data_IF_153740438033
#
_entry.id   IF_153740438033
#
_cell.length_a   1.000
_cell.length_b   1.000
_cell.length_c   1.000
_cell.angle_alpha   90.00
_cell.angle_beta   90.00
_cell.angle_gamma   90.00
#
_symmetry.space_group_name_H-M   'P 1'
#
loop_
_entity.id
_entity.type
_entity.pdbx_description
1 polymer ?
#
# COMPACT_ATOMS: atom_id res chain seq x y z
N UNK A 1 -37.42 -29.36 -43.21
CA UNK A 1 -36.62 -29.38 -42.24
C UNK A 1 -35.64 -27.70 -42.15
N UNK A 2 -36.65 -26.34 -42.40
CA UNK A 2 -35.84 -25.51 -42.25
C UNK A 2 -37.00 -24.11 -42.13
N UNK A 3 -37.84 -24.21 -40.80
CA UNK A 3 -38.44 -23.34 -40.02
C UNK A 3 -37.86 -23.00 -38.65
N UNK A 4 -36.99 -24.19 -38.32
CA UNK A 4 -36.47 -23.95 -36.95
C UNK A 4 -34.96 -22.72 -36.73
N UNK A 5 -34.36 -23.01 -37.75
CA UNK A 5 -33.37 -22.22 -38.41
C UNK A 5 -33.61 -20.13 -38.30
N UNK A 6 -34.74 -20.26 -38.95
CA UNK A 6 -35.18 -19.30 -39.08
C UNK A 6 -36.01 -17.90 -38.02
N UNK A 7 -36.55 -18.82 -37.19
CA UNK A 7 -36.96 -18.04 -35.78
C UNK A 7 -35.97 -17.95 -35.16
N UNK A 8 -34.56 -18.39 -35.28
CA UNK A 8 -33.55 -17.82 -34.46
C UNK A 8 -33.11 -16.90 -34.38
N UNK A 9 -32.95 -16.39 -35.83
CA UNK A 9 -31.87 -15.71 -36.45
C UNK A 9 -33.23 -14.14 -35.99
N UNK A 10 -34.29 -14.19 -36.26
CA UNK A 10 -35.34 -13.04 -36.07
C UNK A 10 -35.38 -12.44 -34.84
N UNK A 11 -35.22 -13.62 -33.79
CA UNK A 11 -35.06 -13.26 -32.08
C UNK A 11 -33.74 -12.77 -31.80
N UNK A 12 -32.82 -12.93 -32.39
CA UNK A 12 -31.57 -12.12 -31.81
C UNK A 12 -31.26 -10.91 -32.74
N UNK A 13 -31.86 -10.56 -33.85
CA UNK A 13 -32.00 -9.23 -34.56
C UNK A 13 -32.89 -8.24 -33.40
N UNK A 14 -33.94 -8.55 -33.03
CA UNK A 14 -34.95 -7.59 -31.93
C UNK A 14 -34.61 -7.57 -30.47
N UNK A 15 -33.62 -8.13 -29.94
CA UNK A 15 -32.78 -7.80 -28.82
C UNK A 15 -32.07 -7.02 -29.03
N UNK A 16 -31.19 -6.75 -30.04
CA UNK A 16 -29.67 -5.97 -30.57
C UNK A 16 -30.26 -4.39 -30.34
N UNK A 17 -32.10 -4.22 -30.73
CA UNK A 17 -32.30 -2.73 -31.39
C UNK A 17 -32.71 -2.22 -30.32
N UNK A 18 -32.69 -3.06 -28.80
CA UNK A 18 -33.55 -1.89 -28.17
C UNK A 18 -32.65 -1.21 -27.11
N UNK A 19 -31.55 -1.37 -27.01
CA UNK A 19 -30.38 -0.57 -26.45
C UNK A 19 -29.92 0.79 -26.52
N UNK A 20 -30.31 1.34 -27.57
CA UNK A 20 -30.07 2.33 -28.07
C UNK A 20 -30.97 3.68 -27.78
N UNK A 21 -31.67 3.86 -27.21
CA UNK A 21 -32.42 5.33 -26.63
C UNK A 21 -32.11 5.12 -25.05
N UNK A 22 -31.36 6.02 -24.76
CA UNK A 22 -31.33 6.52 -23.18
C UNK A 22 -30.73 8.39 -23.76
N UNK A 23 -31.48 9.05 -22.81
CA UNK A 23 -31.07 10.09 -22.69
C UNK A 23 -30.08 10.96 -22.00
N UNK A 24 -29.26 11.63 -22.74
CA UNK A 24 -28.44 12.29 -21.91
C UNK A 24 -28.59 13.20 -21.01
N UNK A 25 -29.15 12.80 -19.84
CA UNK A 25 -29.04 14.36 -18.74
C UNK A 25 -27.23 14.44 -18.72
N UNK A 26 -27.00 15.81 -19.24
CA UNK A 26 -25.76 16.37 -18.90
C UNK A 26 -25.78 17.10 -17.20
N UNK A 27 -25.30 15.85 -16.48
CA UNK A 27 -25.13 16.82 -15.19
C UNK A 27 -24.15 17.78 -15.05
N UNK A 28 -24.18 18.86 -14.57
CA UNK A 28 -23.48 19.75 -14.51
C UNK A 28 -22.42 19.15 -13.55
N UNK A 29 -20.89 18.96 -13.35
CA UNK A 29 -20.06 18.95 -12.48
C UNK A 29 -19.75 20.86 -11.74
N UNK A 30 -20.34 20.52 -10.54
CA UNK A 30 -20.20 21.83 -9.72
C UNK A 30 -18.62 21.29 -9.38
N UNK A 31 -17.70 22.21 -9.23
CA UNK A 31 -16.24 22.03 -9.28
C UNK A 31 -15.82 21.99 -6.91
N UNK A 32 -14.96 21.24 -6.88
CA UNK A 32 -15.39 20.89 -5.41
C UNK A 32 -14.57 22.06 -4.77
N UNK A 33 -14.04 23.16 -5.04
CA UNK A 33 -13.82 24.06 -4.64
C UNK A 33 -14.49 25.14 -2.83
N UNK A 34 -16.10 25.23 -3.21
CA UNK A 34 -16.93 25.86 -2.05
C UNK A 34 -16.91 24.71 -0.78
N UNK A 35 -16.70 23.63 -0.81
CA UNK A 35 -17.02 22.77 0.53
C UNK A 35 -16.35 22.75 1.63
N UNK A 36 -14.71 23.93 1.21
CA UNK A 36 -13.65 24.37 2.39
C UNK A 36 -14.02 25.67 3.02
N UNK A 37 -14.88 26.43 3.03
CA UNK A 37 -14.93 27.67 3.38
C UNK A 37 -16.10 27.72 4.09
N UNK A 38 -16.47 26.72 4.69
CA UNK A 38 -17.59 26.54 5.50
C UNK A 38 -17.92 25.23 6.66
N UNK A 39 -16.54 25.31 7.37
CA UNK A 39 -16.97 24.27 8.58
C UNK A 39 -15.77 24.85 9.30
N UNK A 40 -15.40 26.02 9.49
CA UNK A 40 -14.83 26.96 10.44
C UNK A 40 -15.42 27.62 11.38
N UNK A 41 -16.73 27.60 11.62
CA UNK A 41 -17.66 27.90 12.71
C UNK A 41 -18.60 27.08 13.22
N UNK A 42 -17.85 26.26 14.85
CA UNK A 42 -18.91 25.29 15.43
C UNK A 42 -17.89 24.20 16.24
N UNK A 43 -17.24 23.73 16.82
CA UNK A 43 -17.41 23.27 17.78
C UNK A 43 -16.20 23.76 18.72
N UNK A 44 -16.02 24.35 19.94
CA UNK A 44 -15.28 24.03 21.13
C UNK A 44 -14.52 22.66 21.55
N UNK A 45 -13.66 21.97 21.76
CA UNK A 45 -13.21 21.38 23.13
C UNK A 45 -11.23 20.84 22.36
N UNK A 46 -10.52 21.57 23.48
CA UNK A 46 -8.80 20.46 23.57
C UNK A 46 -7.94 21.11 22.87
N UNK A 47 -7.44 22.20 23.64
CA UNK A 47 -6.03 22.04 23.91
C UNK A 47 -4.80 21.36 23.22
N UNK A 48 -4.45 21.85 22.34
CA UNK A 48 -3.29 21.31 22.07
C UNK A 48 -2.49 22.30 20.54
N UNK A 49 -2.88 23.16 20.10
CA UNK A 49 -2.65 23.97 19.24
C UNK A 49 -2.34 25.22 18.87
N UNK A 50 -2.39 25.89 20.70
CA UNK A 50 -2.23 27.10 21.66
C UNK A 50 -0.97 27.13 21.73
N UNK A 51 -0.52 25.85 22.23
CA UNK A 51 1.02 25.79 22.23
C UNK A 51 2.15 26.06 21.24
N UNK A 52 1.65 25.54 20.14
CA UNK A 52 2.83 25.61 19.39
C UNK A 52 2.98 27.25 18.31
N UNK A 53 2.00 28.06 18.53
CA UNK A 53 1.95 28.97 17.78
C UNK A 53 2.57 30.22 18.97
N UNK A 54 2.40 30.03 20.16
CA UNK A 54 2.80 30.96 21.49
C UNK A 54 4.77 30.73 21.71
N UNK A 55 4.54 29.19 21.26
CA UNK A 55 6.18 29.12 21.56
C UNK A 55 6.74 29.67 20.26
N UNK A 56 6.41 29.10 19.24
CA UNK A 56 7.27 29.90 17.56
C UNK A 56 7.40 31.56 17.68
N UNK A 57 6.08 32.12 18.20
CA UNK A 57 5.86 33.36 18.69
C UNK A 57 6.94 34.31 19.91
N UNK A 58 7.18 33.12 20.79
CA UNK A 58 8.35 33.32 21.78
C UNK A 58 9.35 33.30 21.20
N UNK A 59 10.09 32.66 20.59
CA UNK A 59 11.14 32.60 19.74
C UNK A 59 11.56 33.69 18.81
N UNK A 60 10.40 33.89 17.84
CA UNK A 60 10.58 35.24 17.18
C UNK A 60 10.95 36.53 17.92
N UNK A 61 10.04 36.87 19.02
CA UNK A 61 9.89 38.43 19.75
C UNK A 61 11.25 37.91 20.87
N UNK A 62 12.04 36.80 20.82
CA UNK A 62 12.96 36.52 22.22
C UNK A 62 14.80 37.49 21.39
N UNK A 63 14.60 37.42 19.99
CA UNK A 63 15.61 37.93 19.20
C UNK A 63 15.81 39.41 19.23
N UNK A 64 14.70 40.03 19.19
CA UNK A 64 14.66 41.39 18.60
C UNK A 64 14.74 42.23 20.21
N UNK A 65 15.07 41.58 21.20
CA UNK A 65 15.77 42.36 22.41
C UNK A 65 16.60 42.34 23.34
N UNK A 66 18.06 42.80 22.57
CA UNK A 66 19.26 42.50 23.37
C UNK A 66 19.72 42.84 25.00
N UNK A 67 19.02 41.54 25.35
CA UNK A 67 19.99 41.96 26.82
C UNK A 67 21.28 40.69 27.29
N UNK A 68 22.49 40.87 27.00
CA UNK A 68 23.53 40.22 26.79
C UNK A 68 23.45 39.37 28.54
N UNK A 69 23.02 37.93 29.01
CA UNK A 69 24.01 37.66 30.02
C UNK A 69 24.53 36.75 29.53
N UNK A 70 26.32 36.03 30.09
CA UNK A 70 27.13 35.36 29.92
C UNK A 70 26.59 33.73 30.03
N UNK A 71 26.36 32.97 28.60
CA UNK A 71 26.40 31.41 28.68
C UNK A 71 27.25 30.84 29.15
N UNK A 72 27.36 29.96 30.02
CA UNK A 72 28.04 29.04 30.73
C UNK A 72 28.50 27.98 30.04
N UNK A 73 29.85 28.04 28.97
CA UNK A 73 30.42 26.65 28.65
C UNK A 73 30.00 25.22 28.87
N UNK A 74 28.99 24.61 28.64
CA UNK A 74 28.53 23.19 28.58
C UNK A 74 28.64 22.85 27.74
N UNK A 75 29.57 22.44 26.63
CA UNK A 75 29.96 21.68 25.82
C UNK A 75 29.18 19.81 25.70
N UNK A 76 29.03 19.50 27.06
CA UNK A 76 29.05 18.02 26.62
C UNK A 76 26.84 17.29 26.60
N UNK A 77 26.04 18.47 26.90
CA UNK A 77 24.78 17.82 26.64
C UNK A 77 24.11 18.03 25.08
N UNK A 78 24.72 18.61 23.86
CA UNK A 78 24.05 18.75 22.66
C UNK A 78 24.24 17.50 22.09
N UNK A 79 25.02 16.25 22.55
CA UNK A 79 25.53 15.50 21.85
C UNK A 79 24.64 14.05 22.17
N UNK A 80 23.45 14.34 22.57
CA UNK A 80 22.32 13.04 23.10
C UNK A 80 20.91 13.79 22.80
N UNK A 81 20.99 15.03 21.67
CA UNK A 81 19.57 15.32 20.85
C UNK A 81 19.81 14.90 19.70
N UNK A 82 21.23 14.56 18.49
CA UNK A 82 20.73 14.01 17.80
C UNK A 82 20.42 12.59 17.28
N UNK A 83 19.14 12.71 16.41
CA UNK A 83 18.85 11.12 16.37
C UNK A 83 20.12 10.39 15.29
N UNK A 84 21.07 9.11 15.91
CA UNK A 84 21.77 8.47 15.30
C UNK A 84 21.17 8.36 14.03
N UNK A 85 21.57 7.96 12.71
CA UNK A 85 21.51 8.11 11.41
C UNK A 85 20.51 6.72 11.64
N UNK A 86 20.83 5.53 12.52
CA UNK A 86 19.90 4.21 12.35
C UNK A 86 18.51 4.61 12.82
N UNK A 87 18.58 5.44 13.46
CA UNK A 87 17.13 5.89 13.81
C UNK A 87 16.05 6.45 12.32
N UNK A 88 16.43 7.58 11.87
CA UNK A 88 16.30 7.87 10.55
C UNK A 88 15.59 6.97 9.65
N UNK A 89 16.60 5.99 9.32
CA UNK A 89 16.78 5.11 8.69
C UNK A 89 15.12 3.76 8.72
N UNK A 90 15.31 3.35 9.95
CA UNK A 90 14.30 2.51 10.86
C UNK A 90 12.60 3.40 10.68
N UNK A 91 12.55 4.52 10.79
CA UNK A 91 11.26 5.26 10.43
C UNK A 91 11.14 5.51 9.48
N UNK A 92 12.06 5.30 8.11
CA UNK A 92 12.01 5.68 6.86
C UNK A 92 11.19 4.69 6.30
N UNK A 93 11.76 3.16 6.70
CA UNK A 93 11.93 2.13 6.01
C UNK A 93 10.04 1.63 6.71
N UNK A 94 9.63 1.82 7.91
CA UNK A 94 8.74 1.42 8.33
C UNK A 94 7.04 1.94 7.06
N UNK A 95 7.48 3.41 7.28
CA UNK A 95 7.15 4.50 6.47
C UNK A 95 6.68 3.99 4.87
N UNK A 96 7.77 3.40 4.36
CA UNK A 96 7.52 3.06 2.83
C UNK A 96 6.52 1.57 2.87
N UNK A 97 6.84 0.85 3.85
CA UNK A 97 6.70 -0.62 4.50
C UNK A 97 4.42 -0.31 4.19
N UNK A 98 4.66 0.78 5.18
CA UNK A 98 3.13 0.96 5.21
C UNK A 98 2.54 1.26 4.05
N UNK A 99 3.17 2.43 3.26
CA UNK A 99 2.70 2.54 1.86
C UNK A 99 2.42 1.36 1.23
N UNK A 100 3.64 0.65 1.24
CA UNK A 100 3.05 -0.71 0.05
C UNK A 100 1.97 -1.59 1.04
N UNK A 101 1.53 -1.95 1.75
CA UNK A 101 0.60 -2.17 2.39
C UNK A 101 -0.60 -1.31 2.18
N UNK A 102 -0.97 -0.26 2.60
CA UNK A 102 -1.79 0.68 1.93
C UNK A 102 -2.38 0.80 0.06
N UNK A 103 -1.04 0.57 -0.15
CA UNK A 103 -1.10 0.19 -2.05
C UNK A 103 -1.73 -1.18 -2.29
N UNK A 104 -1.18 -2.02 -1.43
CA UNK A 104 -1.66 -3.59 -1.41
C UNK A 104 -3.22 -3.70 -0.90
N UNK A 105 -3.90 -3.01 0.00
CA UNK A 105 -4.74 -3.39 0.62
C UNK A 105 -6.06 -2.55 -0.60
N UNK A 106 -6.01 -1.71 -1.33
CA UNK A 106 -6.97 -1.11 -2.10
C UNK A 106 -6.81 -2.39 -3.80
N UNK A 107 -6.37 -3.41 -3.83
CA UNK A 107 -6.66 -4.38 -4.47
C UNK A 107 -7.24 -5.49 -3.76
N UNK A 108 -7.54 -5.27 -2.33
CA UNK A 108 -8.05 -6.72 -2.03
C UNK A 108 -9.68 -7.10 -2.70
N UNK A 109 -9.77 -8.24 -3.29
CA UNK A 109 -10.75 -9.22 -3.70
C UNK A 109 -10.71 -8.77 -5.36
N UNK A 110 -9.34 -8.41 -5.89
CA UNK A 110 -9.05 -8.44 -7.40
C UNK A 110 -8.90 -9.81 -7.54
N UNK A 111 -9.45 -10.42 -8.61
CA UNK A 111 -9.38 -11.83 -9.15
C UNK A 111 -7.89 -12.76 -9.44
N UNK A 112 -7.83 -13.43 -9.16
CA UNK A 112 -6.59 -14.27 -9.59
C UNK A 112 -6.87 -14.80 -10.90
N UNK A 113 -5.50 -14.61 -11.56
CA UNK A 113 -5.36 -15.00 -13.44
C UNK A 113 -3.78 -15.30 -13.63
N UNK A 114 -3.71 -16.44 -13.02
CA UNK A 114 -2.62 -17.19 -13.92
C UNK A 114 -1.88 -16.17 -15.06
N UNK A 115 -0.80 -15.56 -14.76
CA UNK A 115 -0.10 -14.99 -15.52
C UNK A 115 -0.61 -13.78 -16.00
N UNK A 116 -1.62 -13.14 -15.21
CA UNK A 116 -2.08 -11.83 -15.26
C UNK A 116 -1.34 -10.81 -14.42
N UNK A 117 -1.12 -9.95 -15.00
CA UNK A 117 -0.40 -8.40 -14.79
C UNK A 117 -1.60 -7.36 -14.55
N UNK A 118 -2.13 -7.13 -14.84
CA UNK A 118 -3.12 -5.97 -14.47
C UNK A 118 -4.38 -5.95 -13.59
N UNK A 119 -4.80 -4.69 -13.38
CA UNK A 119 -5.94 -4.67 -12.11
C UNK A 119 -7.22 -5.55 -12.50
N UNK A 120 -7.16 -6.03 -14.17
CA UNK A 120 -8.52 -6.85 -14.64
C UNK A 120 -7.90 -8.35 -13.48
N UNK A 121 -7.16 -8.76 -13.24
CA UNK A 121 -6.57 -10.00 -12.36
C UNK A 121 -4.82 -10.16 -12.23
N UNK A 122 -4.40 -10.06 -11.39
CA UNK A 122 -3.13 -10.82 -11.32
C UNK A 122 -2.66 -12.09 -10.88
N UNK A 123 -1.35 -12.51 -10.78
CA UNK A 123 -0.90 -13.72 -10.26
C UNK A 123 -0.01 -12.67 -8.87
N UNK A 124 0.08 -14.30 -7.94
CA UNK A 124 0.96 -13.71 -6.68
C UNK A 124 2.04 -12.86 -7.72
N UNK A 125 2.97 -13.33 -8.08
CA UNK A 125 4.07 -12.36 -8.14
C UNK A 125 3.94 -11.14 -9.60
N UNK A 126 2.77 -10.86 -10.11
CA UNK A 126 2.42 -9.47 -10.90
C UNK A 126 2.18 -8.67 -9.53
N UNK A 127 1.37 -9.24 -8.37
CA UNK A 127 0.74 -8.39 -7.83
C UNK A 127 1.52 -7.86 -7.05
N UNK A 128 2.67 -8.47 -6.44
CA UNK A 128 3.52 -7.80 -5.52
C UNK A 128 4.49 -6.89 -6.62
N UNK A 129 4.41 -7.17 -8.19
CA UNK A 129 5.60 -6.22 -8.99
C UNK A 129 4.71 -5.22 -9.14
N UNK A 130 3.43 -5.04 -9.06
CA UNK A 130 2.44 -3.76 -9.39
C UNK A 130 2.40 -3.37 -8.19
N UNK A 131 2.26 -3.59 -7.08
CA UNK A 131 2.73 -2.63 -5.58
C UNK A 131 3.24 -2.10 -5.85
N UNK A 132 4.80 -2.73 -5.79
CA UNK A 132 6.06 -2.12 -5.80
C UNK A 132 6.39 -1.47 -6.85
N UNK A 133 6.24 -1.56 -8.25
CA UNK A 133 5.72 0.19 -9.03
C UNK A 133 5.22 1.08 -8.98
N UNK A 134 3.96 1.10 -8.17
CA UNK A 134 3.31 2.26 -8.04
C UNK A 134 3.96 2.79 -7.05
N UNK A 135 4.62 1.82 -5.86
CA UNK A 135 5.52 2.94 -4.79
C UNK A 135 7.03 3.26 -5.16
N UNK A 136 7.05 3.11 -6.44
CA UNK A 136 8.78 3.69 -7.33
C UNK A 136 10.02 2.61 -7.22
N UNK A 137 9.14 1.03 -6.57
CA UNK A 137 10.36 0.24 -6.27
C UNK A 137 10.44 -0.83 -7.75
N UNK A 138 11.15 -0.91 -8.63
CA UNK A 138 11.26 -1.99 -9.50
C UNK A 138 11.55 -3.68 -8.84
N UNK A 139 10.74 -4.31 -8.90
CA UNK A 139 11.41 -6.10 -9.18
C UNK A 139 10.94 -6.83 -10.39
N UNK A 140 11.86 -7.87 -10.12
CA UNK A 140 11.69 -8.85 -11.41
C UNK A 140 10.08 -9.14 -11.43
N UNK A 141 9.90 -10.13 -12.12
CA UNK A 141 7.98 -10.80 -12.93
C UNK A 141 7.95 -11.79 -11.82
N UNK A 142 8.91 -12.37 -11.62
CA UNK A 142 8.13 -14.21 -10.88
C UNK A 142 8.68 -14.21 -9.84
N UNK A 143 8.25 -15.14 -8.55
CA UNK A 143 8.15 -15.12 -7.89
C UNK A 143 9.80 -15.56 -7.33
N UNK A 144 10.43 -16.63 -8.33
CA UNK A 144 11.33 -17.06 -8.40
C UNK A 144 12.98 -15.64 -8.13
N UNK A 145 12.69 -15.18 -9.33
CA UNK A 145 13.54 -14.23 -9.26
C UNK A 145 13.17 -12.87 -8.40
N UNK A 146 11.98 -12.49 -7.87
CA UNK A 146 11.89 -12.23 -6.62
C UNK A 146 12.67 -12.46 -5.51
N UNK A 147 12.95 -13.83 -5.10
CA UNK A 147 13.54 -14.30 -4.40
C UNK A 147 14.62 -14.14 -4.39
N UNK A 148 15.28 -14.41 -5.59
CA UNK A 148 16.98 -14.19 -5.70
C UNK A 148 17.79 -12.89 -5.89
N UNK A 149 16.65 -12.25 -6.01
CA UNK A 149 17.48 -10.79 -5.88
C UNK A 149 17.14 -9.55 -4.87
N UNK A 150 16.33 -9.77 -3.79
CA UNK A 150 16.39 -9.21 -2.78
C UNK A 150 16.83 -9.03 -1.64
N UNK A 151 17.45 -8.50 -0.33
CA UNK A 151 18.03 -8.98 0.69
C UNK A 151 17.49 -9.57 1.63
N UNK A 152 18.09 -11.08 1.52
CA UNK A 152 17.47 -11.86 2.76
C UNK A 152 16.91 -11.54 4.12
N UNK A 153 16.30 -11.59 4.63
CA UNK A 153 15.43 -11.55 6.17
C UNK A 153 14.99 -12.67 6.66
N UNK A 154 15.53 -12.91 7.79
CA UNK A 154 15.79 -13.79 8.78
C UNK A 154 14.10 -13.76 9.04
N UNK A 155 13.22 -14.64 9.54
CA UNK A 155 11.92 -14.91 9.90
C UNK A 155 11.55 -13.88 11.09
N UNK A 156 12.83 -13.49 12.11
CA UNK A 156 12.39 -13.49 13.28
C UNK A 156 12.51 -11.88 13.22
N UNK A 157 12.87 -11.19 12.09
CA UNK A 157 13.07 -10.14 11.75
C UNK A 157 12.35 -9.45 10.13
N UNK A 158 11.20 -9.90 10.21
CA UNK A 158 10.63 -9.43 9.42
C UNK A 158 9.65 -7.94 9.92
N UNK A 159 9.41 -7.13 8.74
CA UNK A 159 8.96 -5.89 8.88
C UNK A 159 7.96 -6.01 7.68
N UNK A 160 7.13 -4.68 8.31
CA UNK A 160 5.97 -4.40 7.44
C UNK A 160 6.66 -3.99 6.01
N UNK A 161 5.56 -4.62 4.60
CA UNK A 161 6.42 -4.21 2.98
C UNK A 161 7.30 -5.76 2.96
N UNK A 162 8.10 -6.51 3.90
CA UNK A 162 8.89 -7.39 3.47
C UNK A 162 8.16 -8.42 2.79
N UNK A 163 8.58 -8.99 1.46
CA UNK A 163 8.25 -10.19 0.53
C UNK A 163 8.46 -11.39 1.50
N UNK A 164 7.28 -12.28 1.34
CA UNK A 164 7.34 -13.98 1.88
C UNK A 164 6.95 -14.96 1.01
N UNK A 165 7.91 -16.01 1.31
CA UNK A 165 7.52 -16.94 -0.23
C UNK A 165 8.08 -17.86 0.56
N UNK A 166 7.16 -18.63 -0.32
CA UNK A 166 6.95 -20.33 -0.24
C UNK A 166 6.87 -20.83 -1.35
N UNK A 167 7.41 -22.87 -1.12
CA UNK A 167 7.13 -23.20 -1.98
C UNK A 167 5.87 -23.87 -2.16
N UNK A 168 5.19 -24.18 -3.78
CA UNK A 168 3.54 -24.42 -3.50
C UNK A 168 3.34 -25.38 -5.06
N UNK A 169 3.17 -24.78 -5.76
CA UNK A 169 3.22 -25.29 -7.13
C UNK A 169 4.22 -26.39 -8.02
N UNK A 170 5.51 -25.99 -7.11
CA UNK A 170 6.68 -26.51 -8.06
C UNK A 170 8.01 -26.03 -7.39
N UNK A 171 9.10 -26.88 -7.03
CA UNK A 171 10.06 -26.37 -6.01
C UNK A 171 10.54 -25.04 -6.14
N UNK A 172 11.32 -24.26 -5.00
CA UNK A 172 11.78 -23.20 -4.95
C UNK A 172 10.83 -21.80 -4.72
N UNK A 173 10.96 -21.01 -4.80
CA UNK A 173 10.01 -19.55 -4.82
C UNK A 173 8.63 -19.69 -5.64
N UNK A 174 7.68 -20.63 -5.38
CA UNK A 174 6.42 -20.62 -6.74
C UNK A 174 5.55 -19.39 -6.15
N UNK A 175 5.14 -18.73 -5.12
CA UNK A 175 3.97 -18.16 -4.51
C UNK A 175 4.65 -16.99 -3.26
N UNK A 176 4.03 -15.71 -3.20
CA UNK A 176 4.59 -14.70 -2.64
C UNK A 176 3.53 -13.98 -2.08
N UNK A 177 4.02 -13.11 -1.58
CA UNK A 177 3.06 -11.65 -0.54
C UNK A 177 3.73 -10.97 0.46
N UNK A 178 3.07 -9.77 0.82
CA UNK A 178 3.18 -9.03 1.66
C UNK A 178 3.71 -9.03 2.86
N UNK A 179 4.30 -8.95 3.92
CA UNK A 179 4.03 -9.13 5.16
C UNK A 179 3.55 -7.69 5.86
N UNK A 180 2.19 -8.28 6.57
CA UNK A 180 1.63 -7.29 6.95
C UNK A 180 2.33 -6.46 8.69
N UNK A 181 2.78 -7.32 9.34
CA UNK A 181 2.83 -7.53 11.15
C UNK A 181 1.89 -8.63 11.42
N UNK A 182 2.16 -8.61 12.49
CA UNK A 182 1.36 -9.73 13.38
C UNK A 182 1.26 -11.30 12.88
N UNK A 183 2.22 -11.48 11.86
CA UNK A 183 2.44 -13.01 10.98
C UNK A 183 1.18 -13.18 10.55
N UNK A 184 0.52 -12.02 9.98
CA UNK A 184 -0.22 -11.72 8.45
C UNK A 184 0.10 -10.90 7.23
N UNK A 185 -0.13 -11.73 6.03
CA UNK A 185 0.64 -11.65 5.12
C UNK A 185 -0.12 -11.30 3.41
N UNK A 186 -0.48 -10.04 2.73
CA UNK A 186 -1.40 -9.79 1.81
C UNK A 186 -0.87 -10.30 0.56
N UNK A 187 -1.66 -10.96 -0.33
CA UNK A 187 -1.08 -11.88 -1.50
C UNK A 187 -2.32 -12.41 -2.15
N UNK A 188 -2.26 -12.32 -3.47
CA UNK A 188 -3.16 -12.77 -4.48
C UNK A 188 -2.65 -14.39 -4.77
N UNK A 189 -3.91 -14.74 -4.23
CA UNK A 189 -4.44 -16.58 -3.51
C UNK A 189 -4.67 -17.05 -5.09
N UNK A 190 -4.39 -18.02 -5.66
CA UNK A 190 -4.56 -19.14 -6.49
C UNK A 190 -5.36 -19.93 -5.89
N UNK A 191 -5.50 -20.11 -4.44
CA UNK A 191 -7.01 -21.20 -3.84
C UNK A 191 -8.00 -20.21 -3.50
N UNK A 192 -7.96 -18.95 -3.17
CA UNK A 192 -8.72 -18.05 -2.72
C UNK A 192 -9.57 -17.38 -4.26
N UNK A 193 -9.16 -17.26 -5.04
CA UNK A 193 -9.46 -16.89 -6.39
C UNK A 193 -9.45 -15.33 -6.53
N UNK A 194 -8.32 -14.50 -5.35
CA UNK A 194 -8.28 -12.80 -4.99
C UNK A 194 -7.46 -12.67 -4.28
N UNK A 195 -7.10 -11.92 -4.61
CA UNK A 195 -6.13 -10.91 -3.32
C UNK A 195 -7.24 -11.07 -1.80
N UNK A 196 -6.03 -11.60 -1.08
CA UNK A 196 -6.63 -11.64 0.32
C UNK A 196 -5.61 -11.89 1.12
N UNK A 197 -5.82 -11.71 2.75
CA UNK A 197 -4.96 -11.83 3.38
C UNK A 197 -4.94 -13.01 4.14
N UNK A 198 -3.68 -13.50 4.40
CA UNK A 198 -3.79 -15.17 5.00
C UNK A 198 -2.38 -14.95 6.50
N UNK A 199 -2.45 -15.75 7.04
CA UNK A 199 -1.42 -15.86 8.45
C UNK A 199 -0.60 -16.89 7.72
N UNK A 200 0.77 -16.63 8.57
CA UNK A 200 2.10 -17.55 8.30
C UNK A 200 1.66 -18.89 9.25
N UNK A 201 0.91 -18.44 9.98
CA UNK A 201 0.47 -19.58 10.93
C UNK A 201 -0.54 -20.57 10.79
N UNK A 202 -1.34 -20.42 9.75
CA UNK A 202 -1.59 -21.32 9.09
C UNK A 202 -0.82 -22.68 8.70
N UNK A 203 -1.14 -23.64 8.69
CA UNK A 203 -0.74 -25.13 8.52
C UNK A 203 0.25 -25.10 7.25
N UNK A 204 -0.32 -24.56 6.40
CA UNK A 204 -0.10 -24.99 4.95
C UNK A 204 1.09 -23.88 4.54
N UNK A 205 0.64 -22.54 5.23
CA UNK A 205 1.64 -21.78 5.13
C UNK A 205 3.31 -21.70 5.78
N UNK A 206 3.29 -22.29 7.04
CA UNK A 206 4.07 -22.71 8.14
C UNK A 206 4.68 -23.98 7.57
N UNK A 207 4.73 -24.82 6.94
CA UNK A 207 4.93 -26.20 6.23
C UNK A 207 5.73 -25.24 4.93
N UNK A 208 5.37 -24.57 4.39
CA UNK A 208 5.83 -24.00 2.93
C UNK A 208 6.20 -22.79 2.84
N UNK A 209 6.97 -22.25 4.15
CA UNK A 209 7.42 -20.78 4.06
C UNK A 209 9.05 -21.45 3.59
N UNK A 210 9.29 -20.13 3.10
CA UNK A 210 11.28 -20.57 2.68
C UNK A 210 12.09 -19.56 2.49
N UNK A 211 11.52 -18.39 2.92
CA UNK A 211 12.03 -17.45 3.45
C UNK A 211 11.68 -16.05 3.23
N UNK A 212 12.53 -15.11 3.47
CA UNK A 212 11.70 -13.58 2.88
C UNK A 212 13.14 -12.47 2.19
N UNK A 213 12.56 -11.46 1.86
CA UNK A 213 13.32 -10.49 0.99
C UNK A 213 12.71 -9.55 1.48
N UNK A 214 13.98 -8.22 1.65
CA UNK A 214 13.56 -6.96 1.64
C UNK A 214 13.52 -5.90 0.29
N UNK A 215 12.85 -5.07 0.25
CA UNK A 215 13.57 -4.37 -1.10
C UNK A 215 13.54 -2.92 -1.13
N UNK A 216 13.10 -2.39 0.28
CA UNK A 216 13.16 -1.10 0.92
C UNK A 216 14.56 -1.08 1.39
N UNK A 217 15.35 0.04 1.00
CA UNK A 217 16.69 0.61 1.67
C UNK A 217 16.38 2.21 1.76
#
# INVERSE_FOLDING_TARGET
MNNRRTAITLIVLITFCITLIMPTTAVMAASPLESILNQTTSSNNGSSSSNFLNTLLGMLLGNLLGKTNPIPSSTDTIKSILPTSSDNQMTTNSQKGDALIATAKTFMGSPYVWGGETTAGFDCSSFTQYVMKQNGITIPRTAAEQYAVGTAVDKSNLQVGDLVFFTTYKPGASHVGFYMGNNQFIHDSSAAKQVTISSLDEKFYTEHYIGARRYMN
#
